data_IF_364844468339
#
_entry.id   IF_364844468339
#
_cell.length_a   1.000
_cell.length_b   1.000
_cell.length_c   1.000
_cell.angle_alpha   90.00
_cell.angle_beta   90.00
_cell.angle_gamma   90.00
#
_symmetry.space_group_name_H-M   'P 1'
#
loop_
_entity.id
_entity.type
_entity.pdbx_description
1 polymer ?
#
# COMPACT_ATOMS: atom_id res chain seq x y z
N UNK A 1 -32.17 -25.61 -48.79
CA UNK A 1 -30.96 -24.50 -47.51
C UNK A 1 -29.53 -25.04 -47.52
N UNK A 2 -29.50 -26.76 -47.48
CA UNK A 2 -28.09 -27.21 -47.64
C UNK A 2 -27.61 -26.45 -48.58
N UNK A 3 -27.64 -26.09 -49.60
CA UNK A 3 -26.79 -25.81 -50.70
C UNK A 3 -26.45 -24.12 -50.19
N UNK A 4 -26.94 -23.30 -49.53
CA UNK A 4 -26.74 -22.35 -48.93
C UNK A 4 -25.93 -22.18 -48.07
N UNK A 5 -25.88 -22.89 -47.37
CA UNK A 5 -25.02 -23.50 -46.09
C UNK A 5 -23.57 -23.92 -46.50
N UNK A 6 -23.43 -24.57 -47.66
CA UNK A 6 -22.42 -25.28 -48.48
C UNK A 6 -21.45 -24.43 -48.99
N UNK A 7 -22.69 -22.88 -49.46
CA UNK A 7 -21.36 -21.41 -50.18
C UNK A 7 -20.80 -21.12 -49.46
N UNK A 8 -21.56 -20.85 -47.60
CA UNK A 8 -20.62 -19.93 -47.02
C UNK A 8 -20.04 -21.06 -46.04
N UNK A 9 -19.58 -21.78 -45.85
CA UNK A 9 -19.56 -23.02 -44.97
C UNK A 9 -17.70 -22.07 -44.63
N UNK A 10 -17.09 -21.62 -45.13
CA UNK A 10 -15.76 -21.16 -44.49
C UNK A 10 -16.04 -20.07 -43.61
N UNK A 11 -16.73 -19.73 -44.00
CA UNK A 11 -17.64 -18.55 -42.68
C UNK A 11 -17.69 -18.92 -41.68
N UNK A 12 -19.08 -19.66 -41.64
CA UNK A 12 -19.24 -20.55 -40.19
C UNK A 12 -17.84 -20.74 -39.64
N UNK A 13 -17.33 -21.43 -40.04
CA UNK A 13 -16.28 -22.27 -39.69
C UNK A 13 -15.49 -21.24 -38.87
N UNK A 14 -15.18 -20.45 -39.62
CA UNK A 14 -13.97 -19.24 -38.89
C UNK A 14 -15.51 -18.52 -38.35
N UNK A 15 -16.49 -18.31 -37.48
CA UNK A 15 -16.69 -17.46 -36.87
C UNK A 15 -16.98 -19.00 -35.69
N UNK A 16 -16.71 -20.13 -35.63
CA UNK A 16 -17.01 -21.05 -34.44
C UNK A 16 -15.22 -20.66 -33.91
N UNK A 17 -14.69 -20.86 -34.89
CA UNK A 17 -12.87 -20.35 -34.52
C UNK A 17 -12.61 -19.16 -33.57
N UNK A 18 -13.60 -18.18 -34.31
CA UNK A 18 -12.92 -16.81 -33.44
C UNK A 18 -13.87 -16.76 -31.95
N UNK A 19 -15.12 -17.66 -32.20
CA UNK A 19 -15.93 -17.58 -30.63
C UNK A 19 -15.11 -18.56 -30.11
N UNK A 20 -14.30 -19.68 -29.86
CA UNK A 20 -13.76 -20.77 -29.30
C UNK A 20 -12.57 -19.84 -29.04
N UNK A 21 -11.74 -19.18 -29.08
CA UNK A 21 -10.64 -18.07 -29.28
C UNK A 21 -11.61 -16.85 -27.86
N UNK A 22 -12.32 -16.17 -28.56
CA UNK A 22 -13.15 -15.64 -27.31
C UNK A 22 -13.31 -15.85 -26.14
N UNK A 23 -14.26 -17.18 -26.10
CA UNK A 23 -14.37 -17.76 -24.89
C UNK A 23 -13.19 -18.23 -24.08
N UNK A 24 -12.64 -18.78 -25.01
CA UNK A 24 -11.21 -18.92 -24.18
C UNK A 24 -10.22 -18.11 -23.40
N UNK A 25 -10.10 -16.83 -24.05
CA UNK A 25 -9.72 -15.55 -23.99
C UNK A 25 -10.59 -14.95 -22.58
N UNK A 26 -11.49 -14.66 -23.07
CA UNK A 26 -12.17 -14.21 -21.61
C UNK A 26 -12.34 -15.02 -20.25
N UNK A 27 -12.46 -16.46 -20.59
CA UNK A 27 -13.11 -17.38 -19.25
C UNK A 27 -11.44 -18.00 -18.64
N UNK A 28 -11.83 -18.46 -17.37
CA UNK A 28 -10.92 -19.60 -17.02
C UNK A 28 -10.18 -18.33 -16.34
N UNK A 29 -8.96 -19.21 -14.92
CA UNK A 29 -8.41 -18.99 -13.87
C UNK A 29 -7.26 -17.51 -14.59
N UNK A 30 -6.83 -17.73 -16.18
CA UNK A 30 -5.91 -16.46 -16.51
C UNK A 30 -6.49 -16.18 -17.99
N UNK A 31 -7.84 -16.17 -17.67
CA UNK A 31 -8.51 -15.46 -18.59
C UNK A 31 -8.62 -13.45 -18.52
N UNK A 32 -9.18 -12.90 -19.02
CA UNK A 32 -9.47 -11.51 -19.00
C UNK A 32 -9.94 -11.15 -17.53
N UNK A 33 -11.25 -12.24 -17.72
CA UNK A 33 -11.97 -11.60 -16.10
C UNK A 33 -11.18 -11.94 -14.44
N UNK A 34 -10.69 -12.91 -14.76
CA UNK A 34 -9.70 -12.97 -13.85
C UNK A 34 -8.29 -12.54 -13.59
N UNK A 35 -8.19 -11.89 -14.56
CA UNK A 35 -7.06 -10.70 -14.38
C UNK A 35 -7.41 -9.56 -13.77
N UNK A 36 -8.45 -9.07 -14.30
CA UNK A 36 -8.95 -7.81 -13.79
C UNK A 36 -9.47 -8.07 -11.53
N UNK A 37 -9.44 -9.10 -11.48
CA UNK A 37 -10.23 -9.55 -10.29
C UNK A 37 -8.46 -9.67 -9.88
N UNK A 38 -7.92 -10.46 -9.99
CA UNK A 38 -6.51 -10.57 -9.32
C UNK A 38 -5.54 -9.12 -9.22
N UNK A 39 -6.12 -8.66 -10.21
CA UNK A 39 -5.20 -7.25 -10.25
C UNK A 39 -5.76 -6.34 -8.94
N UNK A 40 -6.94 -6.09 -8.96
CA UNK A 40 -8.03 -5.31 -7.97
C UNK A 40 -7.43 -6.24 -6.34
N UNK A 41 -7.67 -7.60 -6.19
CA UNK A 41 -7.21 -8.06 -5.29
C UNK A 41 -5.66 -7.71 -4.82
N UNK A 42 -4.54 -7.60 -5.72
CA UNK A 42 -3.48 -7.34 -5.43
C UNK A 42 -3.10 -5.98 -4.93
N UNK A 43 -3.77 -4.67 -5.15
CA UNK A 43 -3.64 -3.25 -4.81
C UNK A 43 -4.52 -3.45 -3.56
N UNK A 44 -5.49 -4.03 -3.16
CA UNK A 44 -5.97 -4.53 -1.68
C UNK A 44 -4.91 -4.86 -0.68
N UNK A 45 -4.43 -5.88 -0.97
CA UNK A 45 -3.10 -6.76 -0.27
C UNK A 45 -1.74 -5.34 -0.35
N UNK A 46 -1.16 -4.75 -1.36
CA UNK A 46 -0.40 -3.63 -1.59
C UNK A 46 -0.82 -2.59 -0.81
N UNK A 47 -1.88 -1.92 -0.38
CA UNK A 47 -2.30 -1.20 0.49
C UNK A 47 -2.31 -1.29 1.83
N UNK A 48 -2.71 -2.65 1.69
CA UNK A 48 -2.88 -3.49 3.61
C UNK A 48 -1.10 -3.46 3.82
N UNK A 49 -0.49 -4.12 3.30
CA UNK A 49 1.06 -4.00 3.62
C UNK A 49 1.57 -2.68 4.09
N UNK A 50 1.12 -1.77 3.20
CA UNK A 50 2.01 -0.83 3.42
C UNK A 50 1.33 0.09 5.13
N UNK A 51 0.17 -0.45 4.71
CA UNK A 51 -0.33 0.66 6.64
C UNK A 51 0.03 -0.12 7.57
N UNK A 52 0.53 -2.05 7.42
CA UNK A 52 0.96 -2.59 8.44
C UNK A 52 2.22 -2.06 8.77
N UNK A 53 3.07 -2.06 7.45
CA UNK A 53 4.36 -1.86 7.68
C UNK A 53 4.88 -0.53 8.59
N UNK A 54 3.92 0.54 7.91
CA UNK A 54 3.60 1.77 9.27
C UNK A 54 3.40 1.41 10.39
N UNK A 55 2.82 0.69 10.92
CA UNK A 55 2.26 0.46 12.05
C UNK A 55 3.38 -0.10 12.83
N UNK A 56 3.99 -0.83 12.01
CA UNK A 56 5.14 -1.64 12.79
C UNK A 56 6.24 -1.10 12.98
N UNK A 57 6.63 0.00 11.75
CA UNK A 57 7.68 1.30 12.27
C UNK A 57 7.59 1.71 13.56
N UNK A 58 5.61 2.62 13.75
CA UNK A 58 5.45 3.49 14.72
C UNK A 58 6.15 2.92 15.57
N UNK A 59 5.40 1.53 16.13
CA UNK A 59 5.23 0.69 17.18
C UNK A 59 7.13 0.32 17.91
N UNK A 60 7.99 0.43 16.71
CA UNK A 60 9.05 -0.57 16.95
C UNK A 60 9.80 1.36 17.13
N UNK A 61 9.39 2.14 16.82
CA UNK A 61 10.09 3.55 17.41
C UNK A 61 9.45 3.61 18.30
N UNK A 62 7.99 3.58 19.37
CA UNK A 62 7.73 3.72 20.50
C UNK A 62 8.42 2.60 21.45
N UNK A 63 8.56 1.55 20.93
CA UNK A 63 8.99 0.79 21.94
C UNK A 63 10.69 0.65 21.95
N UNK A 64 11.25 1.20 21.18
CA UNK A 64 13.05 1.96 21.00
C UNK A 64 12.54 2.78 22.02
N UNK A 65 11.78 3.90 22.29
CA UNK A 65 11.59 4.86 23.42
C UNK A 65 11.29 4.27 24.65
N UNK A 66 10.65 2.80 24.90
CA UNK A 66 10.55 2.37 26.03
C UNK A 66 11.89 1.61 26.59
N UNK A 67 12.54 1.40 25.50
CA UNK A 67 14.37 0.73 26.18
C UNK A 67 14.65 0.96 27.02
N UNK A 68 15.28 0.57 27.82
CA UNK A 68 16.58 0.73 28.94
C UNK A 68 17.75 1.51 28.90
N UNK A 69 18.10 1.76 27.41
CA UNK A 69 19.06 1.91 26.73
C UNK A 69 18.96 3.31 26.40
N UNK A 70 17.80 4.21 27.26
CA UNK A 70 17.62 5.44 26.89
C UNK A 70 18.50 6.09 27.22
N UNK A 71 19.35 7.49 26.73
CA UNK A 71 20.09 8.27 26.89
C UNK A 71 19.10 9.58 27.61
N UNK A 72 18.98 9.08 28.82
CA UNK A 72 18.47 10.35 29.82
C UNK A 72 18.86 11.49 29.69
N UNK A 73 20.26 12.20 29.65
CA UNK A 73 20.92 13.19 29.08
C UNK A 73 20.06 14.04 27.77
N UNK A 74 20.11 12.98 26.83
CA UNK A 74 19.33 13.54 25.37
C UNK A 74 17.98 13.97 25.96
N UNK A 75 17.24 12.94 26.72
CA UNK A 75 15.55 13.66 27.03
C UNK A 75 15.59 14.53 28.03
N UNK A 76 16.75 14.56 28.63
CA UNK A 76 16.32 16.14 29.17
C UNK A 76 16.65 16.81 28.56
N UNK A 77 17.72 17.08 27.74
CA UNK A 77 18.10 18.01 26.79
C UNK A 77 16.63 18.68 25.81
N UNK A 78 16.32 17.33 25.51
CA UNK A 78 14.95 17.46 24.39
C UNK A 78 13.86 18.01 25.32
N UNK A 79 13.12 17.64 26.69
CA UNK A 79 12.36 18.57 27.82
C UNK A 79 12.85 19.61 27.49
N UNK A 80 14.08 19.98 28.17
CA UNK A 80 14.62 21.51 28.77
C UNK A 80 14.25 22.36 26.92
N UNK A 81 14.97 22.02 25.89
CA UNK A 81 14.71 22.81 24.53
C UNK A 81 13.09 23.26 24.09
N UNK A 82 11.99 21.89 24.63
CA UNK A 82 10.55 21.95 24.31
C UNK A 82 9.84 22.35 24.64
N UNK A 83 10.52 22.51 25.92
CA UNK A 83 9.01 23.25 26.68
C UNK A 83 9.78 23.71 28.13
N UNK A 84 10.72 24.29 28.09
CA UNK A 84 11.87 25.39 28.65
C UNK A 84 11.38 24.90 30.17
N UNK A 85 11.97 23.61 30.48
CA UNK A 85 12.47 23.38 32.00
C UNK A 85 13.01 23.11 32.39
N UNK A 86 12.97 23.40 33.44
CA UNK A 86 14.05 24.36 34.81
C UNK A 86 13.79 23.18 35.99
N UNK A 87 14.99 22.96 36.52
CA UNK A 87 14.94 22.25 37.95
C UNK A 87 14.79 23.32 39.42
N UNK A 88 14.59 22.73 40.15
CA UNK A 88 13.90 23.56 41.00
C UNK A 88 15.07 24.28 41.46
N UNK A 89 15.14 25.20 42.00
CA UNK A 89 16.32 26.31 42.07
C UNK A 89 16.97 26.68 41.43
N UNK A 90 16.29 26.62 40.09
CA UNK A 90 17.15 27.08 38.75
C UNK A 90 16.40 28.14 38.25
N UNK A 91 17.35 29.51 37.42
CA UNK A 91 16.76 30.53 36.97
C UNK A 91 16.66 30.40 35.42
N UNK A 92 15.85 30.75 34.74
CA UNK A 92 15.28 30.21 33.09
C UNK A 92 15.59 31.65 32.72
N UNK A 93 16.28 32.51 32.12
CA UNK A 93 16.01 33.58 31.10
C UNK A 93 15.96 33.00 29.88
N UNK A 94 14.76 34.17 29.25
CA UNK A 94 14.17 34.69 28.30
C UNK A 94 14.82 35.41 27.72
N UNK A 95 15.97 35.56 26.49
CA UNK A 95 16.19 36.53 25.78
C UNK A 95 15.44 36.75 24.80
N UNK A 96 14.71 37.90 24.26
CA UNK A 96 14.10 37.84 23.17
C UNK A 96 14.27 39.36 22.36
N UNK A 97 14.86 39.60 21.25
CA UNK A 97 15.59 39.92 20.19
C UNK A 97 14.36 40.81 19.80
N UNK A 98 13.95 41.86 20.87
CA UNK A 98 13.15 43.14 20.19
C UNK A 98 13.71 44.19 18.50
N UNK A 99 13.47 43.09 17.40
CA UNK A 99 13.85 43.54 16.38
C UNK A 99 12.44 44.10 15.78
#
# INVERSE_FOLDING_TARGET
MLNKLKKNYFIIVSFFLILYFFTNLLSGDRGLFSYFEKKDQLSKLEKEEMLLTKKIKDFTFKNSLLSDNLDLDFVEILIREKFLFGKKGEKIYIIKDEN
#
